data_IF_789861361890
#
_entry.id   IF_789861361890
#
_cell.length_a   1.000
_cell.length_b   1.000
_cell.length_c   1.000
_cell.angle_alpha   90.00
_cell.angle_beta   90.00
_cell.angle_gamma   90.00
#
_symmetry.space_group_name_H-M   'P 1'
#
loop_
_entity.id
_entity.type
_entity.pdbx_description
1 polymer ?
#
# COMPACT_ATOMS: atom_id res chain seq x y z
N UNK A 1 2.48 10.95 -1.97
CA UNK A 1 2.86 10.34 -3.49
C UNK A 1 1.38 11.61 -4.14
N UNK A 2 1.79 12.27 -5.20
CA UNK A 2 0.95 13.30 -5.51
C UNK A 2 0.28 12.69 -6.84
N UNK A 3 -1.06 12.12 -6.68
CA UNK A 3 -2.14 12.38 -7.20
C UNK A 3 -3.27 13.48 -7.76
N UNK A 4 -3.86 14.04 -8.37
CA UNK A 4 -4.01 14.80 -8.41
C UNK A 4 -5.29 15.36 -8.34
N UNK A 5 -6.16 13.87 -7.75
CA UNK A 5 -7.69 14.14 -6.95
C UNK A 5 -7.47 12.66 -6.17
N UNK A 6 -7.75 12.77 -4.21
CA UNK A 6 -7.92 12.10 -3.76
C UNK A 6 -8.97 10.94 -4.59
N UNK A 7 -8.45 9.54 -4.28
CA UNK A 7 -9.43 8.91 -4.78
C UNK A 7 -9.11 7.84 -3.82
N UNK A 8 -10.42 7.33 -4.07
CA UNK A 8 -10.75 5.46 -2.97
C UNK A 8 -10.48 4.60 -4.35
N UNK A 9 -9.84 3.69 -3.53
CA UNK A 9 -9.12 2.47 -4.21
C UNK A 9 -9.75 1.18 -3.94
N UNK A 10 -11.07 1.28 -4.66
CA UNK A 10 -12.21 0.24 -4.25
C UNK A 10 -11.97 -1.47 -4.93
N UNK A 11 -10.60 -1.78 -5.17
CA UNK A 11 -10.33 -2.88 -5.18
C UNK A 11 -9.53 -3.51 -4.49
N UNK A 12 -8.98 -2.95 -3.40
CA UNK A 12 -8.05 -2.85 -2.24
C UNK A 12 -9.16 -3.01 -0.87
N UNK A 13 -9.85 -2.35 -1.37
CA UNK A 13 -11.07 -1.94 0.06
C UNK A 13 -11.93 -3.80 -0.37
N UNK A 14 -12.37 -4.15 -1.01
CA UNK A 14 -13.21 -5.17 -1.51
C UNK A 14 -12.42 -6.15 -1.62
N UNK A 15 -11.16 -6.29 -2.13
CA UNK A 15 -10.05 -7.79 -1.25
C UNK A 15 -9.98 -7.47 -0.18
N UNK A 16 -9.68 -6.44 0.85
CA UNK A 16 -9.67 -6.96 2.27
C UNK A 16 -11.03 -7.35 3.38
N UNK A 17 -11.73 -7.02 2.50
CA UNK A 17 -12.99 -7.30 3.35
C UNK A 17 -13.51 -8.82 3.78
N UNK A 18 -13.26 -8.58 4.92
CA UNK A 18 -13.74 -10.49 5.82
C UNK A 18 -12.49 -10.82 6.02
N UNK A 19 -11.66 -10.29 5.52
CA UNK A 19 -9.92 -11.21 5.53
C UNK A 19 -9.28 -11.03 7.44
N UNK A 20 -9.38 -11.77 8.00
CA UNK A 20 -8.10 -11.56 8.93
C UNK A 20 -7.02 -10.76 8.48
N UNK A 21 -6.52 -10.15 9.11
CA UNK A 21 -5.04 -9.15 8.57
C UNK A 21 -4.06 -9.55 9.32
N UNK A 22 -2.92 -10.37 8.68
CA UNK A 22 -1.67 -10.69 9.18
C UNK A 22 -0.61 -9.93 8.50
N UNK A 23 0.43 -10.30 8.74
CA UNK A 23 1.57 -9.76 7.63
C UNK A 23 1.48 -10.24 6.15
N UNK A 24 0.86 -11.07 5.76
CA UNK A 24 0.58 -11.25 4.18
C UNK A 24 -0.28 -10.67 3.59
N UNK A 25 -1.16 -10.49 4.25
CA UNK A 25 -2.71 -10.09 4.04
C UNK A 25 -2.10 -8.02 3.79
N UNK A 26 -1.42 -7.58 4.68
CA UNK A 26 -0.68 -6.59 4.64
C UNK A 26 -0.03 -6.00 3.47
N UNK A 27 0.79 -7.05 3.30
CA UNK A 27 2.09 -6.61 1.58
C UNK A 27 1.00 -6.45 0.46
N UNK A 28 -0.34 -8.02 0.76
CA UNK A 28 -0.83 -8.10 -0.48
C UNK A 28 -1.86 -6.73 -0.83
N UNK A 29 -2.47 -6.36 0.56
CA UNK A 29 -3.05 -5.19 0.00
C UNK A 29 -2.33 -3.85 -0.40
N UNK A 30 -1.02 -3.97 0.21
CA UNK A 30 -0.12 -3.10 -0.27
C UNK A 30 0.38 -3.11 -1.49
N UNK A 31 0.25 -4.32 -2.37
CA UNK A 31 1.01 -4.44 -3.44
C UNK A 31 -0.81 -3.92 -4.42
N UNK A 32 -1.56 -4.34 -4.21
CA UNK A 32 -2.86 -3.49 -4.87
C UNK A 32 -2.96 -2.40 -4.85
N UNK A 33 -2.99 -1.58 -4.08
CA UNK A 33 -2.82 -0.07 -3.83
C UNK A 33 -1.57 0.35 -4.91
N UNK A 34 -0.48 -0.19 -4.94
CA UNK A 34 0.33 0.63 -5.42
C UNK A 34 0.30 0.03 -6.79
N UNK A 35 -0.66 -1.09 -7.86
CA UNK A 35 -0.33 -1.25 -8.86
C UNK A 35 -1.88 -0.50 -9.33
N UNK A 36 -2.94 0.11 -8.49
CA UNK A 36 -4.13 1.38 -9.06
C UNK A 36 -3.83 2.15 -9.08
N UNK A 37 -2.76 2.98 -8.70
CA UNK A 37 -2.21 4.12 -8.49
C UNK A 37 -1.23 4.84 -9.41
N UNK A 38 -1.55 5.36 -10.85
CA UNK A 38 -1.05 6.71 -11.16
C UNK A 38 -0.76 7.64 -11.25
N UNK A 39 0.41 7.56 -10.25
CA UNK A 39 1.00 8.74 -9.80
C UNK A 39 1.71 9.71 -11.00
N UNK A 40 2.24 10.54 -11.04
CA UNK A 40 2.68 11.27 -12.00
C UNK A 40 4.36 11.91 -11.27
N UNK A 41 5.20 12.11 -12.41
CA UNK A 41 6.76 12.40 -11.81
C UNK A 41 6.17 13.80 -12.22
N UNK A 42 7.68 14.35 -11.31
CA UNK A 42 8.01 15.83 -10.89
C UNK A 42 9.46 16.30 -10.05
N UNK A 43 9.35 17.36 -10.26
CA UNK A 43 11.15 17.65 -9.61
C UNK A 43 11.20 16.76 -8.08
N UNK A 44 10.05 16.66 -7.64
CA UNK A 44 10.28 16.34 -6.27
C UNK A 44 10.33 14.75 -5.78
N UNK A 45 10.37 14.18 -7.23
CA UNK A 45 10.77 12.52 -7.65
C UNK A 45 9.98 11.73 -8.37
N UNK A 46 9.90 10.31 -8.69
CA UNK A 46 9.64 9.80 -9.69
C UNK A 46 8.24 9.47 -9.13
N UNK A 47 7.48 8.78 -10.51
CA UNK A 47 6.30 7.95 -10.52
C UNK A 47 6.59 6.63 -9.65
N UNK A 48 7.29 5.88 -10.42
CA UNK A 48 7.88 4.41 -9.89
C UNK A 48 8.34 4.66 -7.92
N UNK A 49 8.97 5.75 -8.09
CA UNK A 49 9.46 6.00 -6.42
C UNK A 49 8.13 6.32 -5.32
N UNK A 50 6.90 7.11 -5.84
CA UNK A 50 5.84 7.20 -5.25
C UNK A 50 5.20 6.12 -5.39
N UNK A 51 5.01 5.13 -6.74
CA UNK A 51 4.20 3.83 -6.05
C UNK A 51 5.05 2.94 -5.19
N UNK A 52 6.47 2.70 -4.88
CA UNK A 52 7.22 2.21 -3.67
C UNK A 52 6.78 3.02 -2.74
N UNK A 53 6.39 4.34 -2.45
CA UNK A 53 6.46 4.97 -1.59
C UNK A 53 4.86 4.48 -0.54
N UNK A 54 3.80 4.36 -2.18
CA UNK A 54 2.73 3.90 -1.33
C UNK A 54 2.30 2.67 -0.92
N UNK A 55 3.18 1.78 -1.64
CA UNK A 55 3.25 0.32 -0.87
C UNK A 55 3.85 0.31 0.12
N UNK A 56 5.08 0.71 0.66
CA UNK A 56 5.58 0.73 1.91
C UNK A 56 4.51 1.64 3.18
N UNK A 57 4.08 2.79 2.73
CA UNK A 57 3.17 3.31 3.72
C UNK A 57 1.87 2.79 3.62
N UNK A 58 1.45 2.15 2.87
CA UNK A 58 0.12 1.00 3.05
C UNK A 58 0.22 0.12 3.77
N UNK A 59 1.29 -0.87 3.60
CA UNK A 59 1.64 -2.38 4.18
C UNK A 59 1.72 -1.76 5.71
N UNK A 60 2.60 -0.55 6.25
CA UNK A 60 3.00 -0.45 7.37
C UNK A 60 1.86 0.11 8.50
N UNK A 61 1.22 1.00 7.81
CA UNK A 61 -0.61 1.54 8.20
C UNK A 61 -1.00 0.46 8.22
N UNK A 62 -1.32 -0.49 7.79
CA UNK A 62 -2.36 -1.65 7.97
C UNK A 62 -1.59 -2.69 8.84
N UNK A 63 -0.43 -2.86 8.81
CA UNK A 63 -0.18 -3.20 10.28
C UNK A 63 0.15 -2.97 11.43
N UNK A 64 0.38 -1.68 11.60
CA UNK A 64 0.78 -0.96 13.04
C UNK A 64 -1.22 -0.50 13.14
N UNK A 65 -2.54 -0.37 12.56
CA UNK A 65 -3.79 -0.23 12.42
C UNK A 65 -4.09 -2.15 13.18
N UNK A 66 -3.53 -2.98 12.77
CA UNK A 66 -3.96 -4.11 13.36
C UNK A 66 -2.55 -5.02 14.09
N UNK A 67 -1.95 -4.30 14.78
CA UNK A 67 -0.88 -4.53 15.74
C UNK A 67 0.00 -5.76 15.56
N UNK A 68 0.47 -5.58 13.88
CA UNK A 68 1.26 -6.93 13.20
C UNK A 68 2.70 -5.71 13.07
N UNK A 69 3.59 -6.85 13.50
CA UNK A 69 5.29 -6.62 13.25
C UNK A 69 5.71 -6.33 12.07
N UNK A 70 5.95 -5.39 11.48
CA UNK A 70 6.30 -4.94 10.26
C UNK A 70 7.46 -5.94 9.64
N UNK A 71 8.01 -6.73 9.99
CA UNK A 71 9.04 -7.87 9.80
C UNK A 71 8.86 -9.23 9.88
N UNK A 72 7.44 -9.36 10.26
CA UNK A 72 7.17 -10.93 9.94
C UNK A 72 6.77 -11.34 8.33
N UNK A 73 7.48 -12.22 8.11
CA UNK A 73 7.62 -12.70 6.75
C UNK A 73 8.08 -11.95 5.80
N UNK A 74 8.79 -10.75 6.21
CA UNK A 74 10.04 -10.30 5.28
C UNK A 74 11.10 -11.56 5.29
N UNK A 75 11.31 -12.03 3.84
CA UNK A 75 12.48 -12.70 3.15
C UNK A 75 13.47 -11.61 3.65
N UNK A 76 14.15 -11.79 4.07
CA UNK A 76 15.71 -11.14 4.69
C UNK A 76 16.40 -10.92 3.70
#
# INVERSE_FOLDING_TARGET
AYIPIPTRLRRAEDWLRGKTVNAQVAAQVASIVAEDIQPVSDLRGSSEFRREMVRTVTRRTVAKLFGIDINEGVAA
#
